data_IF_877704326906
#
_entry.id   IF_877704326906
#
_cell.length_a   1.000
_cell.length_b   1.000
_cell.length_c   1.000
_cell.angle_alpha   90.00
_cell.angle_beta   90.00
_cell.angle_gamma   90.00
#
_symmetry.space_group_name_H-M   'P 1'
#
loop_
_entity.id
_entity.type
_entity.pdbx_description
1 polymer ?
#
# COMPACT_ATOMS: atom_id res chain seq x y z
N UNK A 1 63.74 19.91 25.37
CA UNK A 1 62.09 19.71 26.03
C UNK A 1 61.09 20.18 24.62
N UNK A 2 60.44 19.14 23.70
CA UNK A 2 59.54 19.77 23.05
C UNK A 2 58.37 19.25 23.49
N UNK A 3 57.26 19.77 24.08
CA UNK A 3 56.26 19.75 24.79
C UNK A 3 55.32 19.50 23.15
N UNK A 4 54.67 18.21 23.16
CA UNK A 4 53.64 17.63 22.04
C UNK A 4 52.23 18.14 22.56
N UNK A 5 51.58 19.13 22.23
CA UNK A 5 50.42 18.93 22.62
C UNK A 5 49.18 18.35 21.65
N UNK A 6 48.56 17.11 22.37
CA UNK A 6 47.72 16.59 21.78
C UNK A 6 46.43 17.44 21.90
N UNK A 7 45.88 17.09 20.47
CA UNK A 7 44.58 17.74 20.13
C UNK A 7 43.63 16.89 20.52
N UNK A 8 42.59 16.82 21.04
CA UNK A 8 41.35 15.80 21.53
C UNK A 8 41.01 15.94 19.86
N UNK A 9 40.50 15.07 19.43
CA UNK A 9 39.70 14.44 17.94
C UNK A 9 38.14 13.92 18.73
N UNK A 10 36.91 14.98 18.83
CA UNK A 10 35.98 14.90 19.07
C UNK A 10 35.07 14.19 17.84
N UNK A 11 34.99 12.88 18.63
CA UNK A 11 34.35 11.92 17.63
C UNK A 11 32.61 12.24 17.61
N UNK A 12 32.26 13.25 16.72
CA UNK A 12 30.72 13.64 16.67
C UNK A 12 30.34 11.97 16.60
N UNK A 13 29.74 11.66 17.45
CA UNK A 13 28.48 10.59 16.85
C UNK A 13 27.27 11.17 16.42
N UNK A 14 27.76 11.48 15.33
CA UNK A 14 26.09 11.42 13.97
C UNK A 14 25.44 11.05 14.55
N UNK A 15 24.06 11.21 15.16
CA UNK A 15 22.90 10.76 15.79
C UNK A 15 22.37 10.40 13.94
N UNK A 16 22.30 9.38 13.81
CA UNK A 16 21.51 8.29 12.96
C UNK A 16 19.97 9.05 13.20
N UNK A 17 19.49 9.83 12.58
CA UNK A 17 18.02 10.19 12.34
C UNK A 17 17.54 8.57 12.24
N UNK A 18 16.96 8.51 12.80
CA UNK A 18 15.60 7.25 13.21
C UNK A 18 14.90 8.06 12.21
N UNK A 19 14.93 7.02 10.47
CA UNK A 19 14.07 7.04 10.39
C UNK A 19 12.57 7.11 10.48
N UNK A 20 11.57 8.30 10.43
CA UNK A 20 10.21 8.20 10.70
C UNK A 20 8.86 7.73 9.67
N UNK A 21 9.08 6.31 9.81
CA UNK A 21 8.36 5.27 8.69
C UNK A 21 6.33 5.81 9.51
N UNK A 22 6.08 6.23 8.38
CA UNK A 22 4.86 6.40 8.50
C UNK A 22 3.82 5.63 7.38
N UNK A 23 3.14 5.19 8.51
CA UNK A 23 1.70 4.27 8.03
C UNK A 23 0.43 4.95 7.89
N UNK A 24 -0.49 4.39 6.51
CA UNK A 24 -1.43 5.72 6.32
C UNK A 24 -2.47 4.27 5.72
N UNK A 25 -4.06 4.75 5.96
CA UNK A 25 -5.28 4.39 5.24
C UNK A 25 -5.80 5.53 4.46
N UNK A 26 -6.27 4.74 3.19
CA UNK A 26 -7.49 5.78 2.53
C UNK A 26 -7.96 4.97 1.56
N UNK A 27 -9.45 5.07 1.51
CA UNK A 27 -10.55 5.00 0.53
C UNK A 27 -10.21 6.22 -0.14
N UNK A 28 -10.20 5.33 -1.61
CA UNK A 28 -9.79 6.28 -2.66
C UNK A 28 -11.10 6.51 -3.91
N UNK A 29 -12.54 6.24 -2.72
CA UNK A 29 -14.34 6.33 -3.49
C UNK A 29 -14.07 5.57 -4.86
N UNK A 30 -13.95 4.37 -5.28
CA UNK A 30 -14.60 4.23 -6.37
C UNK A 30 -12.96 4.39 -7.70
N UNK A 31 -11.94 4.70 -7.11
CA UNK A 31 -10.30 5.07 -7.88
C UNK A 31 -10.86 3.50 -8.71
N UNK A 32 -10.38 4.34 -10.59
CA UNK A 32 -10.86 3.30 -12.03
C UNK A 32 -11.65 3.61 -12.29
N UNK A 33 -13.06 3.99 -11.60
CA UNK A 33 -14.53 3.73 -12.49
C UNK A 33 -14.56 4.92 -13.44
N UNK A 34 -13.94 5.44 -14.37
CA UNK A 34 -13.48 6.36 -15.03
C UNK A 34 -14.48 7.84 -14.37
N UNK A 35 -14.37 8.18 -12.93
CA UNK A 35 -14.86 9.21 -12.33
C UNK A 35 -14.23 10.51 -11.87
N UNK A 36 -13.21 10.61 -13.27
CA UNK A 36 -12.76 11.82 -13.41
C UNK A 36 -11.46 12.20 -12.03
N UNK A 37 -11.24 11.24 -11.39
CA UNK A 37 -10.37 11.32 -10.41
C UNK A 37 -8.73 11.62 -10.52
N UNK A 38 -7.96 12.73 -10.11
CA UNK A 38 -7.00 13.41 -10.22
C UNK A 38 -5.97 13.00 -9.78
N UNK A 39 -5.09 11.00 -10.13
CA UNK A 39 -4.47 10.73 -9.46
C UNK A 39 -2.80 11.25 -8.97
N UNK A 40 -2.96 12.55 -9.64
CA UNK A 40 -1.52 13.43 -9.43
C UNK A 40 -1.74 13.91 -8.17
N UNK A 41 -3.20 14.47 -7.68
CA UNK A 41 -3.42 14.58 -6.36
C UNK A 41 -3.49 13.66 -5.36
N UNK A 42 -4.22 12.44 -5.75
CA UNK A 42 -4.12 11.56 -4.74
C UNK A 42 -2.53 11.11 -4.24
N UNK A 43 -1.74 11.17 -5.80
CA UNK A 43 0.07 10.97 -5.59
C UNK A 43 0.45 11.94 -4.34
N UNK A 44 0.23 13.28 -4.46
CA UNK A 44 0.86 14.42 -3.83
C UNK A 44 0.64 13.99 -2.34
N UNK A 45 -0.76 13.68 -2.23
CA UNK A 45 -1.28 13.30 -0.46
C UNK A 45 -0.14 12.45 -0.33
N UNK A 46 -0.30 11.10 -0.93
CA UNK A 46 0.37 10.01 -0.55
C UNK A 46 1.89 9.94 -0.63
N UNK A 47 2.28 10.89 -1.14
CA UNK A 47 4.05 11.04 -1.49
C UNK A 47 4.50 11.29 0.07
N UNK A 48 3.39 11.45 1.50
CA UNK A 48 3.84 12.00 2.50
C UNK A 48 4.20 10.74 3.36
N UNK A 49 3.50 9.63 2.99
CA UNK A 49 3.54 8.25 3.37
C UNK A 49 4.77 7.42 3.01
N UNK A 50 4.79 6.52 3.70
CA UNK A 50 5.93 5.23 3.47
C UNK A 50 5.34 3.75 3.34
N UNK A 51 4.16 3.90 3.88
CA UNK A 51 3.02 2.75 3.55
C UNK A 51 2.07 3.37 3.56
N UNK A 52 1.21 2.76 2.53
CA UNK A 52 -0.42 3.22 2.57
C UNK A 52 -1.03 2.26 2.48
N UNK A 53 -1.98 1.61 2.73
CA UNK A 53 -3.49 1.12 2.08
C UNK A 53 -4.39 1.79 2.00
N UNK A 54 -5.00 1.12 0.26
CA UNK A 54 -6.08 1.59 -0.25
C UNK A 54 -7.09 0.85 -0.25
N UNK A 55 -8.38 1.34 -0.08
CA UNK A 55 -9.77 0.58 0.05
C UNK A 55 -10.18 1.30 -1.63
N UNK A 56 -11.37 0.80 -2.01
CA UNK A 56 -12.06 1.20 -3.27
C UNK A 56 -11.49 1.41 -4.35
N UNK A 57 -10.48 0.35 -4.48
CA UNK A 57 -9.80 0.69 -6.00
C UNK A 57 -10.43 -0.05 -6.69
N UNK A 58 -10.74 0.02 -7.90
CA UNK A 58 -11.67 -0.68 -9.05
C UNK A 58 -11.35 -1.09 -9.86
N UNK A 59 -9.91 -0.56 -10.10
CA UNK A 59 -9.00 -1.09 -11.38
C UNK A 59 -7.77 -1.07 -10.78
N UNK A 60 -6.64 -3.00 -11.16
CA UNK A 60 -5.45 -2.45 -10.86
C UNK A 60 -4.57 -1.27 -11.33
N UNK A 61 -4.87 -1.24 -12.45
CA UNK A 61 -4.00 -0.10 -13.37
C UNK A 61 -4.11 0.82 -12.54
N UNK A 62 -4.87 1.45 -12.03
CA UNK A 62 -5.05 2.87 -11.07
C UNK A 62 -3.72 2.61 -10.03
N UNK A 63 -3.68 1.53 -9.35
CA UNK A 63 -2.23 1.22 -8.69
C UNK A 63 -0.90 1.60 -9.08
N UNK A 64 -0.77 1.09 -10.09
CA UNK A 64 0.41 1.21 -11.16
C UNK A 64 0.67 2.20 -11.58
N UNK A 65 -0.12 3.45 -11.89
CA UNK A 65 -0.35 4.83 -12.36
C UNK A 65 0.06 5.39 -11.08
N UNK A 66 -0.61 5.49 -9.48
CA UNK A 66 0.13 5.76 -8.55
C UNK A 66 1.31 5.64 -8.15
N UNK A 67 1.84 4.38 -8.32
CA UNK A 67 2.91 3.91 -8.32
C UNK A 67 4.10 4.92 -8.93
N UNK A 68 4.07 4.99 -10.11
CA UNK A 68 4.39 5.79 -11.34
C UNK A 68 4.46 6.94 -10.89
N UNK A 69 3.34 7.98 -10.42
CA UNK A 69 3.28 9.31 -10.36
C UNK A 69 4.12 9.64 -8.93
N UNK A 70 3.72 8.61 -8.29
CA UNK A 70 4.39 8.53 -6.90
C UNK A 70 6.40 8.79 -7.05
N UNK A 71 7.02 7.53 -7.62
CA UNK A 71 7.92 7.89 -8.77
C UNK A 71 8.72 9.12 -8.84
N UNK A 72 7.87 9.76 -9.77
CA UNK A 72 7.91 10.80 -10.65
C UNK A 72 7.74 12.05 -9.78
N UNK A 73 7.37 11.85 -8.44
CA UNK A 73 7.30 13.50 -7.84
C UNK A 73 8.32 12.75 -6.52
N UNK A 74 8.23 11.72 -6.04
CA UNK A 74 9.61 11.37 -5.11
C UNK A 74 10.66 11.68 -5.04
N UNK A 75 11.22 10.72 -6.79
CA UNK A 75 12.37 10.02 -6.83
C UNK A 75 12.81 9.36 -5.91
N UNK A 76 12.12 8.64 -5.70
CA UNK A 76 11.75 7.15 -4.57
C UNK A 76 11.58 5.97 -5.11
N UNK A 77 11.99 4.57 -5.21
CA UNK A 77 11.11 3.85 -5.83
C UNK A 77 10.00 3.52 -4.88
N UNK A 78 8.70 3.08 -6.09
CA UNK A 78 7.99 2.47 -4.83
C UNK A 78 7.35 1.18 -5.47
N UNK A 79 7.11 0.41 -4.87
CA UNK A 79 6.18 -0.89 -5.10
C UNK A 79 4.56 -1.00 -4.46
N UNK A 80 4.31 -2.00 -4.87
CA UNK A 80 2.70 -1.94 -4.87
C UNK A 80 2.58 -4.10 -4.35
N UNK A 81 1.21 -4.19 -3.30
CA UNK A 81 0.81 -5.29 -3.64
C UNK A 81 -1.21 -5.00 -3.70
N UNK A 82 -1.69 -5.93 -4.59
CA UNK A 82 -2.99 -5.85 -4.79
C UNK A 82 -3.82 -6.83 -5.00
N UNK A 83 -5.13 -6.58 -4.12
CA UNK A 83 -5.14 -7.89 -4.34
C UNK A 83 -6.21 -8.55 -5.26
N UNK A 84 -6.86 -9.63 -5.12
CA UNK A 84 -7.95 -9.94 -6.60
C UNK A 84 -9.21 -9.24 -5.94
N UNK A 85 -10.04 -9.15 -7.00
CA UNK A 85 -11.47 -8.13 -6.97
C UNK A 85 -12.22 -9.35 -5.27
N UNK A 86 -12.43 -8.38 -4.42
CA UNK A 86 -13.01 -9.13 -3.31
C UNK A 86 -14.80 -8.61 -3.40
N UNK A 87 -15.47 -9.13 -2.92
CA UNK A 87 -17.02 -8.65 -2.96
C UNK A 87 -17.91 -9.56 -3.04
N UNK A 88 -19.07 -9.97 -2.50
CA UNK A 88 -20.15 -10.67 -2.65
C UNK A 88 -21.29 -10.45 -3.79
N UNK A 89 -21.50 -9.20 -4.65
CA UNK A 89 -22.13 -8.82 -5.41
C UNK A 89 -21.73 -8.12 -6.59
N UNK A 90 -22.24 -7.82 -7.50
CA UNK A 90 -21.95 -7.07 -8.35
C UNK A 90 -20.74 -6.15 -8.50
N UNK A 91 -21.07 -5.96 -7.60
CA UNK A 91 -19.76 -4.30 -6.70
C UNK A 91 -18.44 -5.35 -6.14
N UNK A 92 -17.89 -5.47 -6.58
CA UNK A 92 -16.32 -5.70 -6.31
C UNK A 92 -15.17 -4.68 -6.21
N UNK A 93 -14.44 -4.82 -5.06
CA UNK A 93 -13.31 -3.97 -5.37
C UNK A 93 -12.05 -4.97 -5.06
N UNK A 94 -10.74 -3.86 -5.22
CA UNK A 94 -9.44 -4.40 -4.40
C UNK A 94 -9.06 -3.56 -3.25
N UNK A 95 -8.55 -4.29 -2.39
CA UNK A 95 -7.36 -3.84 -1.89
C UNK A 95 -6.20 -3.42 -2.41
N UNK A 96 -5.16 -2.43 -1.90
CA UNK A 96 -3.80 -2.65 -2.00
C UNK A 96 -2.93 -1.91 -0.96
N UNK A 97 -1.71 -2.02 -1.48
CA UNK A 97 -0.86 -0.99 -0.54
C UNK A 97 -0.01 -0.87 -1.34
N UNK A 98 0.88 0.53 -1.31
CA UNK A 98 1.78 0.67 -1.74
C UNK A 98 2.99 1.42 -0.75
N UNK A 99 3.82 1.10 -1.24
CA UNK A 99 5.12 1.32 -0.21
C UNK A 99 6.14 2.06 -1.37
N UNK A 100 7.13 2.87 0.19
CA UNK A 100 8.51 3.29 -0.60
C UNK A 100 9.58 2.55 -0.49
N UNK A 101 9.72 2.13 -1.57
CA UNK A 101 10.73 0.82 -1.11
C UNK A 101 11.88 1.20 -0.47
N UNK A 102 12.40 2.80 -0.10
CA UNK A 102 13.63 3.12 0.29
C UNK A 102 13.33 2.94 1.91
N UNK A 103 12.15 2.78 2.35
CA UNK A 103 12.10 2.79 4.36
C UNK A 103 11.36 1.42 4.40
N UNK A 104 10.38 1.24 3.81
CA UNK A 104 9.34 -0.50 3.93
C UNK A 104 10.24 -1.17 2.74
N UNK A 105 9.79 -2.74 3.94
CA UNK A 105 10.00 -3.97 2.52
C UNK A 105 9.32 -4.83 2.75
N UNK A 106 8.30 -4.65 1.65
CA UNK A 106 7.27 -6.15 1.81
C UNK A 106 8.63 -7.67 1.78
N UNK A 107 7.83 -8.08 3.15
CA UNK A 107 8.22 -9.57 3.88
C UNK A 107 7.84 -10.80 3.40
N UNK A 108 7.06 -10.60 2.88
CA UNK A 108 6.01 -12.20 2.15
C UNK A 108 4.80 -12.33 2.85
N UNK A 109 4.41 -13.36 2.00
CA UNK A 109 2.97 -14.14 2.95
C UNK A 109 1.61 -13.28 2.61
N UNK A 110 1.64 -11.91 1.79
CA UNK A 110 0.43 -11.21 1.05
C UNK A 110 -1.10 -12.80 1.17
N UNK A 111 -2.35 -12.12 1.58
CA UNK A 111 -3.34 -13.18 1.46
C UNK A 111 -4.57 -12.59 1.55
N UNK A 112 -5.70 -12.65 1.29
CA UNK A 112 -6.86 -12.62 1.31
C UNK A 112 -7.27 -13.22 2.19
N UNK A 113 -7.81 -13.01 3.22
CA UNK A 113 -8.70 -13.86 4.70
C UNK A 113 -9.40 -15.00 3.96
N UNK A 114 -9.58 -15.81 3.99
CA UNK A 114 -10.34 -17.13 3.13
C UNK A 114 -11.90 -16.87 3.68
N UNK A 115 -12.33 -16.42 5.08
CA UNK A 115 -13.56 -15.94 5.71
C UNK A 115 -14.42 -17.22 5.94
N UNK A 116 -13.87 -18.35 6.48
CA UNK A 116 -14.44 -19.67 6.16
C UNK A 116 -16.31 -19.58 7.18
N UNK A 117 -16.85 -18.81 7.58
CA UNK A 117 -18.07 -18.58 8.17
C UNK A 117 -18.85 -17.76 7.33
N UNK A 118 -18.13 -16.73 6.22
CA UNK A 118 -18.31 -16.05 5.19
C UNK A 118 -19.14 -14.26 5.50
N UNK A 119 -18.30 -13.96 6.89
CA UNK A 119 -19.20 -12.68 7.73
C UNK A 119 -18.68 -11.57 6.64
N UNK A 120 -17.37 -11.53 5.91
CA UNK A 120 -17.33 -10.47 5.52
C UNK A 120 -17.86 -10.23 4.21
N UNK A 121 -18.51 -8.88 3.89
CA UNK A 121 -18.63 -8.72 2.65
C UNK A 121 -17.51 -8.84 1.69
N UNK A 122 -16.29 -8.00 2.04
CA UNK A 122 -15.17 -7.97 1.50
C UNK A 122 -14.22 -8.64 2.16
N UNK A 123 -13.54 -9.38 2.08
CA UNK A 123 -12.54 -10.30 2.98
C UNK A 123 -11.02 -9.10 3.30
N UNK A 124 -10.61 -9.44 4.62
CA UNK A 124 -9.47 -8.38 4.44
C UNK A 124 -8.34 -8.94 3.78
N UNK A 125 -7.59 -7.83 3.30
CA UNK A 125 -5.53 -8.51 2.25
C UNK A 125 -4.93 -8.27 4.02
N UNK A 126 -4.13 -9.17 4.10
CA UNK A 126 -3.01 -9.11 4.77
C UNK A 126 -1.88 -9.34 4.69
N UNK A 127 -0.77 -8.30 4.83
CA UNK A 127 0.56 -8.80 4.69
C UNK A 127 1.38 -8.56 5.37
N UNK A 128 2.95 -8.67 5.48
CA UNK A 128 3.67 -8.28 6.92
C UNK A 128 4.71 -7.59 6.20
N UNK A 129 5.30 -6.41 6.58
CA UNK A 129 6.11 -5.68 5.94
C UNK A 129 7.60 -5.66 6.98
N UNK A 130 8.39 -4.69 6.65
CA UNK A 130 9.69 -4.16 7.65
C UNK A 130 10.06 -2.87 7.34
N UNK A 131 9.91 -2.35 8.45
CA UNK A 131 11.19 -0.92 8.47
C UNK A 131 12.86 -1.12 8.37
N UNK A 132 13.08 -0.55 7.24
CA UNK A 132 14.31 -1.33 6.87
C UNK A 132 15.46 -0.32 7.77
N UNK A 133 15.38 0.66 7.84
CA UNK A 133 15.53 1.49 9.29
C UNK A 133 16.03 1.13 10.42
N UNK A 134 14.62 0.52 11.11
CA UNK A 134 15.29 -0.13 12.56
C UNK A 134 14.99 -1.73 12.32
N UNK A 135 14.54 -2.55 11.28
CA UNK A 135 14.56 -3.77 10.95
C UNK A 135 13.40 -4.56 11.62
N UNK A 136 12.30 -3.11 12.09
CA UNK A 136 11.64 -4.27 12.52
C UNK A 136 10.24 -4.41 11.71
N UNK A 137 10.01 -5.72 12.30
CA UNK A 137 8.70 -5.85 11.12
C UNK A 137 7.68 -5.75 11.78
N UNK A 138 6.39 -5.57 10.84
CA UNK A 138 4.75 -5.33 11.40
C UNK A 138 3.78 -6.11 10.60
N UNK A 139 3.27 -6.66 10.98
CA UNK A 139 1.67 -7.53 10.27
C UNK A 139 0.64 -6.17 9.95
N UNK A 140 0.00 -6.35 8.91
CA UNK A 140 -0.97 -4.83 8.53
C UNK A 140 -1.89 -6.06 7.64
N UNK A 141 -3.29 -5.73 8.16
CA UNK A 141 -4.42 -5.74 7.73
C UNK A 141 -5.39 -4.65 7.10
N UNK A 142 -5.90 -4.71 5.70
CA UNK A 142 -6.38 -3.97 5.01
C UNK A 142 -8.00 -3.81 4.84
N UNK A 143 -9.44 -3.22 5.50
CA UNK A 143 -10.49 -3.42 5.60
C UNK A 143 -11.19 -2.50 5.19
N UNK A 144 -12.20 -2.70 4.50
CA UNK A 144 -13.25 -2.17 3.87
C UNK A 144 -14.59 -2.63 4.47
N UNK A 145 -15.26 -2.25 5.97
CA UNK A 145 -15.98 -3.10 6.60
C UNK A 145 -17.45 -2.47 5.30
N UNK A 146 -18.43 -3.48 5.63
CA UNK A 146 -19.89 -3.45 4.48
C UNK A 146 -20.26 -2.17 5.43
N UNK A 147 -21.41 -1.11 4.43
CA UNK A 147 -21.78 0.19 4.80
C UNK A 147 -22.95 -0.17 5.61
N UNK A 148 -23.94 -1.28 4.62
CA UNK A 148 -25.15 -1.50 5.26
C UNK A 148 -26.33 -0.59 5.41
N UNK A 149 -27.24 -1.05 6.16
CA UNK A 149 -28.47 0.48 6.24
C UNK A 149 -28.26 0.47 7.91
N UNK A 150 -27.50 -0.19 8.41
CA UNK A 150 -27.55 -0.02 10.06
C UNK A 150 -26.19 -0.14 10.81
N UNK A 151 -25.88 0.18 11.68
CA UNK A 151 -24.57 -0.15 12.66
C UNK A 151 -24.51 -1.99 12.80
N UNK A 152 -26.18 -2.10 13.05
CA UNK A 152 -26.67 -3.64 12.99
C UNK A 152 -25.63 -4.64 12.13
N UNK A 153 -25.85 -3.96 10.63
CA UNK A 153 -24.79 -4.70 9.57
C UNK A 153 -23.36 -5.15 9.36
N UNK A 154 -23.15 -4.14 10.16
CA UNK A 154 -21.64 -3.92 10.95
C UNK A 154 -21.23 -4.58 11.54
N UNK A 155 -21.73 -4.65 12.79
CA UNK A 155 -21.23 -5.30 13.81
C UNK A 155 -20.90 -6.39 13.49
N UNK A 156 -21.53 -7.57 12.86
CA UNK A 156 -20.73 -9.05 12.28
C UNK A 156 -19.42 -8.61 11.87
N UNK A 157 -18.76 -8.07 10.96
CA UNK A 157 -17.96 -7.75 10.23
C UNK A 157 -16.66 -7.29 11.52
N UNK A 158 -17.36 -6.12 12.02
CA UNK A 158 -16.05 -5.06 13.48
C UNK A 158 -15.87 -6.51 14.28
N UNK A 159 -16.39 -7.87 14.96
CA UNK A 159 -16.80 -8.34 15.80
C UNK A 159 -15.59 -9.38 15.39
N UNK A 160 -15.92 -10.07 14.12
CA UNK A 160 -14.90 -10.93 13.49
C UNK A 160 -13.35 -10.88 13.25
N UNK A 161 -13.24 -9.32 12.88
CA UNK A 161 -11.80 -8.38 13.38
C UNK A 161 -10.48 -8.94 14.30
N UNK A 162 -11.76 -9.48 15.54
CA UNK A 162 -10.48 -10.41 16.50
C UNK A 162 -9.84 -11.65 15.68
N UNK A 163 -10.69 -12.26 14.82
CA UNK A 163 -10.65 -13.58 14.07
C UNK A 163 -8.96 -13.17 13.55
N UNK A 164 -9.32 -12.15 13.10
CA UNK A 164 -8.34 -11.61 11.86
C UNK A 164 -6.74 -10.92 12.73
N UNK A 165 -7.14 -10.66 13.92
CA UNK A 165 -6.20 -10.39 14.81
C UNK A 165 -4.96 -11.69 15.11
N UNK A 166 -6.10 -12.45 15.42
CA UNK A 166 -5.32 -13.78 16.06
C UNK A 166 -4.79 -14.34 15.37
N UNK A 167 -5.40 -14.80 13.89
CA UNK A 167 -4.52 -15.20 12.35
C UNK A 167 -3.08 -14.48 12.42
N UNK A 168 -3.33 -13.23 12.62
CA UNK A 168 -1.91 -12.33 12.07
C UNK A 168 -0.94 -12.73 13.28
N UNK A 169 -1.38 -12.68 14.27
CA UNK A 169 -0.48 -13.22 15.30
C UNK A 169 0.04 -14.97 15.18
N UNK A 170 -0.62 -15.56 14.74
CA UNK A 170 -0.42 -16.90 14.14
C UNK A 170 0.28 -17.68 13.44
N UNK A 171 0.08 -16.30 12.33
CA UNK A 171 0.90 -16.04 11.14
C UNK A 171 2.26 -15.50 11.48
N UNK A 172 2.59 -14.72 12.14
CA UNK A 172 3.82 -13.80 12.76
C UNK A 172 3.91 -14.01 13.94
N UNK A 173 4.45 -14.99 14.44
CA UNK A 173 4.30 -14.60 16.54
C UNK A 173 4.89 -13.74 16.55
N UNK A 174 4.46 -12.92 17.36
CA UNK A 174 5.99 -11.95 18.18
C UNK A 174 5.79 -10.37 17.14
N UNK A 175 5.25 -10.74 15.96
CA UNK A 175 5.26 -9.12 15.33
C UNK A 175 4.21 -8.27 15.96
N UNK A 176 4.31 -7.05 15.72
CA UNK A 176 3.01 -6.54 15.91
C UNK A 176 2.35 -6.15 15.06
N UNK A 177 1.24 -6.51 15.32
CA UNK A 177 0.34 -6.26 14.14
C UNK A 177 -1.03 -5.28 14.13
N UNK A 178 -1.39 -4.54 13.11
CA UNK A 178 -2.28 -3.18 13.04
C UNK A 178 -3.88 -3.36 11.99
N UNK A 179 -4.43 -3.38 12.42
CA UNK A 179 -5.88 -3.61 11.69
C UNK A 179 -5.75 -1.96 11.25
N UNK A 180 -6.08 -1.95 10.10
CA UNK A 180 -6.80 -0.30 9.13
C UNK A 180 -7.52 -0.22 7.91
N UNK A 181 -8.09 1.03 7.94
CA UNK A 181 -8.94 1.08 6.71
C UNK A 181 -10.26 1.62 6.77
N UNK A 182 -11.60 1.72 5.91
CA UNK A 182 -12.18 2.24 6.20
C UNK A 182 -13.09 1.11 7.08
N UNK A 183 -13.64 1.60 8.46
CA UNK A 183 -14.53 0.58 9.46
C UNK A 183 -16.01 1.48 8.79
N UNK A 184 -16.50 2.48 8.20
CA UNK A 184 -17.77 2.45 7.91
C UNK A 184 -18.53 2.85 9.33
N UNK A 185 -17.23 2.93 10.68
CA UNK A 185 -18.20 2.73 12.16
C UNK A 185 -16.99 3.52 12.92
N UNK A 186 -17.89 4.42 13.85
CA UNK A 186 -17.23 4.69 14.74
C UNK A 186 -16.47 4.55 15.94
N UNK A 187 -15.52 4.52 16.51
CA UNK A 187 -14.30 3.60 17.42
C UNK A 187 -15.10 3.66 18.57
N UNK A 188 -16.17 4.12 18.87
CA UNK A 188 -16.94 4.16 20.24
C UNK A 188 -18.07 3.18 20.71
N UNK A 189 -18.45 2.50 19.53
CA UNK A 189 -19.55 1.77 19.38
C UNK A 189 -19.38 0.61 20.18
N UNK A 190 -20.39 -0.30 20.76
CA UNK A 190 -19.82 -1.41 21.44
C UNK A 190 -19.17 -2.45 20.80
N UNK A 191 -19.60 -2.57 19.39
CA UNK A 191 -18.97 -4.02 18.33
C UNK A 191 -17.39 -3.94 18.39
N UNK A 192 -16.71 -3.33 18.95
CA UNK A 192 -14.90 -3.15 19.26
C UNK A 192 -15.18 -3.86 20.43
N UNK A 193 -15.68 -4.08 21.53
CA UNK A 193 -15.34 -4.94 22.63
C UNK A 193 -14.67 -5.98 22.37
N UNK A 194 -14.16 -6.92 21.58
CA UNK A 194 -13.80 -8.14 21.46
C UNK A 194 -12.08 -7.63 20.94
N UNK A 195 -11.98 -7.00 19.94
CA UNK A 195 -10.71 -6.13 19.62
C UNK A 195 -10.34 -5.21 21.10
N UNK A 196 -10.43 -4.42 21.31
CA UNK A 196 -10.45 -3.76 22.91
C UNK A 196 -10.04 -5.20 23.89
N UNK A 197 -10.61 -6.09 23.89
CA UNK A 197 -10.24 -7.01 24.88
C UNK A 197 -8.84 -8.06 24.51
N UNK A 198 -8.93 -7.40 23.53
CA UNK A 198 -7.05 -8.15 22.95
C UNK A 198 -6.38 -7.30 22.76
N UNK A 199 -7.17 -6.06 23.35
CA UNK A 199 -5.63 -5.22 23.86
C UNK A 199 -5.40 -3.91 22.71
N UNK A 200 -6.10 -4.07 21.73
CA UNK A 200 -6.37 -2.92 20.66
C UNK A 200 -7.18 -1.72 20.87
N UNK A 201 -6.72 -0.28 20.41
CA UNK A 201 -6.98 0.41 20.41
C UNK A 201 -7.12 1.57 19.21
N UNK A 202 -7.79 2.18 19.28
CA UNK A 202 -8.39 3.07 18.24
C UNK A 202 -6.96 4.40 17.93
N UNK A 203 -6.28 4.69 16.53
CA UNK A 203 -5.18 5.59 16.74
C UNK A 203 -6.23 7.25 16.98
N UNK A 204 -7.00 6.94 16.38
CA UNK A 204 -8.29 8.13 16.24
C UNK A 204 -9.03 7.66 16.96
N UNK A 205 -9.31 8.87 18.25
CA UNK A 205 -10.75 8.34 18.43
C UNK A 205 -11.46 10.21 19.08
N UNK A 206 -11.16 11.14 18.31
CA UNK A 206 -12.19 12.16 18.23
C UNK A 206 -11.95 12.96 16.76
N UNK A 207 -13.07 13.72 16.43
CA UNK A 207 -13.05 14.10 14.83
C UNK A 207 -13.48 13.24 14.40
N UNK A 208 -13.31 13.17 12.86
CA UNK A 208 -13.93 13.08 11.72
C UNK A 208 -13.18 12.26 10.43
N UNK A 209 -13.56 11.77 9.72
CA UNK A 209 -12.19 11.42 8.74
C UNK A 209 -12.96 11.58 7.46
N UNK A 210 -14.35 11.47 7.53
CA UNK A 210 -15.06 11.62 6.02
C UNK A 210 -15.12 12.52 5.60
N UNK A 211 -15.49 13.23 4.53
CA UNK A 211 -15.59 14.80 3.96
C UNK A 211 -16.95 15.23 3.91
N UNK A 212 -17.93 16.34 4.68
CA UNK A 212 -18.79 16.80 4.19
C UNK A 212 -19.05 17.34 2.89
N UNK A 213 -19.95 18.22 2.40
CA UNK A 213 -20.38 18.89 1.44
C UNK A 213 -19.90 20.19 2.04
N UNK A 214 -19.86 20.88 2.83
CA UNK A 214 -19.73 21.88 3.32
C UNK A 214 -17.57 22.05 3.55
N UNK A 215 -17.25 23.24 3.36
CA UNK A 215 -16.02 23.09 3.18
C UNK A 215 -15.35 23.29 4.83
N UNK A 216 -14.21 22.82 5.08
CA UNK A 216 -13.92 22.47 6.49
C UNK A 216 -14.71 21.84 7.23
N UNK A 217 -15.80 21.13 7.02
CA UNK A 217 -16.77 19.92 7.62
C UNK A 217 -16.38 18.58 7.24
N UNK A 218 -16.06 17.43 8.19
CA UNK A 218 -16.13 16.22 8.42
C UNK A 218 -16.92 15.73 9.06
N UNK A 219 -17.56 14.85 8.74
CA UNK A 219 -19.05 13.82 8.77
C UNK A 219 -18.92 12.99 10.01
N UNK A 220 -18.31 11.74 9.86
CA UNK A 220 -17.42 10.77 10.47
C UNK A 220 -16.33 10.12 11.00
N UNK A 221 -16.44 9.53 11.67
CA UNK A 221 -15.07 8.77 12.04
C UNK A 221 -15.35 7.21 11.50
N UNK A 222 -14.45 7.34 10.80
CA UNK A 222 -14.90 5.60 9.75
C UNK A 222 -13.72 5.16 9.36
N UNK A 223 -12.29 5.76 9.49
CA UNK A 223 -11.39 5.55 9.05
C UNK A 223 -10.79 5.39 10.14
N UNK A 224 -9.63 4.20 10.67
CA UNK A 224 -9.09 4.05 11.79
C UNK A 224 -7.74 3.20 11.24
N UNK A 225 -6.90 3.18 12.55
CA UNK A 225 -5.76 2.33 12.26
C UNK A 225 -6.17 1.84 14.24
N UNK A 226 -6.35 0.56 14.20
CA UNK A 226 -6.40 -0.56 15.49
C UNK A 226 -4.73 -0.88 15.60
N UNK A 227 -4.40 -0.74 17.14
CA UNK A 227 -2.92 -1.27 17.62
C UNK A 227 -2.71 -1.08 19.10
N UNK A 228 -1.95 -2.29 18.67
CA UNK A 228 -1.87 -2.48 20.36
C UNK A 228 -0.50 -1.61 20.88
N UNK A 229 -1.01 -0.56 21.73
CA UNK A 229 -0.06 0.56 21.88
C UNK A 229 1.24 0.06 22.87
N UNK A 230 1.27 -0.78 23.44
CA UNK A 230 2.63 -1.17 23.76
C UNK A 230 3.48 -2.01 23.49
N UNK A 231 3.18 -2.21 21.96
CA UNK A 231 4.16 -2.97 20.86
C UNK A 231 4.16 -1.39 20.06
N UNK A 232 3.44 -0.07 20.09
CA UNK A 232 3.81 1.09 19.37
C UNK A 232 4.13 2.16 20.80
N UNK A 233 4.97 1.99 21.34
CA UNK A 233 5.17 2.66 22.41
C UNK A 233 5.50 4.68 21.73
N UNK A 234 5.80 4.90 20.69
CA UNK A 234 6.04 5.98 20.56
C UNK A 234 5.02 6.42 19.25
N UNK A 235 4.12 5.46 18.66
CA UNK A 235 3.31 6.05 18.06
C UNK A 235 2.31 6.86 18.11
N UNK A 236 1.85 7.82 16.98
CA UNK A 236 1.21 9.46 17.32
C UNK A 236 0.64 9.37 15.75
N UNK A 237 -0.36 9.53 15.58
CA UNK A 237 -0.97 9.72 14.78
C UNK A 237 -2.35 11.14 14.13
N UNK A 238 -2.91 11.33 13.37
CA UNK A 238 -3.78 12.21 13.07
C UNK A 238 -4.54 11.69 11.46
N UNK A 239 -5.12 12.38 11.26
CA UNK A 239 -6.02 12.75 9.87
C UNK A 239 -5.73 13.78 9.00
N UNK A 240 -5.16 13.59 7.51
CA UNK A 240 -4.54 14.30 6.88
C UNK A 240 -5.61 15.02 6.31
N UNK A 241 -5.44 16.10 6.59
CA UNK A 241 -6.46 16.96 5.59
C UNK A 241 -6.33 17.81 4.32
N UNK A 242 -6.67 16.52 3.73
CA UNK A 242 -5.55 16.57 2.41
C UNK A 242 -6.40 17.86 1.63
N UNK A 243 -8.19 18.49 1.36
CA UNK A 243 -8.59 19.43 0.94
C UNK A 243 -7.20 20.77 1.15
N UNK A 244 -7.49 21.22 2.34
CA UNK A 244 -6.52 22.20 2.99
C UNK A 244 -5.16 22.63 2.59
N UNK A 245 -4.08 21.34 2.11
CA UNK A 245 -2.96 21.05 2.09
C UNK A 245 -3.15 21.14 -0.19
N UNK A 246 -4.04 20.86 -0.40
CA UNK A 246 -4.24 20.67 -1.98
C UNK A 246 -4.66 22.17 -2.71
N UNK A 247 -5.12 22.97 -1.05
CA UNK A 247 -6.25 24.06 -1.38
C UNK A 247 -7.43 24.24 -2.37
N UNK A 248 -8.18 22.98 -2.01
CA UNK A 248 -9.17 23.01 -2.53
C UNK A 248 -10.05 23.02 -2.15
N UNK A 249 -11.93 23.12 -2.52
CA UNK A 249 -13.07 22.82 -2.00
C UNK A 249 -13.36 21.39 -1.60
N UNK A 250 -13.97 21.05 -0.16
CA UNK A 250 -14.98 19.79 -0.28
C UNK A 250 -15.44 19.70 -1.00
N UNK A 251 -16.22 19.78 -2.20
CA UNK A 251 -16.89 19.84 -3.41
C UNK A 251 -15.83 18.95 -4.41
N UNK A 252 -14.73 20.05 -4.39
CA UNK A 252 -13.53 19.09 -5.48
C UNK A 252 -13.20 18.56 -5.24
N UNK A 253 -12.95 18.40 -3.45
CA UNK A 253 -11.58 17.23 -2.96
C UNK A 253 -12.25 15.78 -3.00
N UNK A 254 -14.03 15.63 -3.08
CA UNK A 254 -15.24 14.42 -3.02
C UNK A 254 -15.32 14.02 -4.17
N UNK A 255 -14.91 14.88 -5.26
CA UNK A 255 -15.37 14.99 -7.12
C UNK A 255 -13.93 13.99 -7.31
N UNK A 256 -12.75 15.04 -7.58
CA UNK A 256 -11.69 14.86 -8.07
C UNK A 256 -11.00 13.48 -7.73
N UNK A 257 -10.75 13.70 -5.97
CA UNK A 257 -9.82 12.93 -5.14
C UNK A 257 -10.77 11.76 -3.77
N UNK A 258 -10.99 12.06 -3.24
CA UNK A 258 -11.84 11.31 -2.37
C UNK A 258 -12.63 11.85 -1.40
N UNK A 259 -14.29 11.41 -0.90
CA UNK A 259 -14.80 12.11 0.13
C UNK A 259 -14.10 11.38 1.46
N UNK A 260 -13.21 10.81 1.42
CA UNK A 260 -12.47 10.10 2.58
C UNK A 260 -11.23 11.07 2.61
N UNK A 261 -10.70 11.22 3.71
CA UNK A 261 -9.13 11.79 4.19
C UNK A 261 -8.60 10.73 5.07
N UNK A 262 -7.45 10.85 4.27
CA UNK A 262 -6.13 9.60 4.78
C UNK A 262 -6.10 10.14 6.21
N UNK A 263 -5.94 8.70 7.14
CA UNK A 263 -5.29 8.88 8.22
C UNK A 263 -3.84 8.36 8.18
N UNK A 264 -3.20 8.91 9.20
CA UNK A 264 -1.49 8.13 9.69
C UNK A 264 -1.26 7.91 10.56
N UNK A 265 -0.45 6.96 11.30
CA UNK A 265 0.36 6.24 12.13
C UNK A 265 2.30 6.67 11.58
N UNK A 266 2.51 7.74 12.95
CA UNK A 266 3.94 8.12 12.67
C UNK A 266 4.79 6.89 13.92
N UNK A 267 5.64 5.91 13.16
CA UNK A 267 5.72 5.39 14.35
C UNK A 267 6.98 6.18 15.37
N UNK A 268 7.51 7.03 15.42
CA UNK A 268 8.41 7.55 16.22
C UNK A 268 7.55 8.85 16.91
N UNK A 269 6.27 9.21 16.49
CA UNK A 269 5.79 10.03 17.45
C UNK A 269 5.66 11.30 16.50
N UNK A 270 6.81 11.44 15.86
CA UNK A 270 6.35 13.02 14.62
C UNK A 270 5.32 13.23 14.20
N UNK A 271 4.55 14.68 14.23
CA UNK A 271 3.38 15.04 13.17
C UNK A 271 3.77 15.48 11.82
N UNK A 272 3.33 14.98 11.06
CA UNK A 272 3.71 15.46 9.43
C UNK A 272 3.41 16.70 9.39
N UNK A 273 4.16 17.71 9.18
CA UNK A 273 4.81 19.12 9.09
C UNK A 273 4.16 19.75 7.58
N UNK A 274 2.76 19.38 7.80
CA UNK A 274 2.12 19.57 6.41
C UNK A 274 1.79 21.08 6.34
N UNK A 275 2.51 22.11 4.87
CA UNK A 275 2.84 23.27 4.74
C UNK A 275 1.78 22.62 3.04
N UNK A 276 0.60 24.09 2.85
CA UNK A 276 0.10 24.29 1.72
C UNK A 276 0.90 24.43 0.20
N UNK A 277 0.22 23.32 0.02
CA UNK A 277 0.96 23.26 -2.11
C UNK A 277 0.81 24.95 -2.22
N UNK A 278 1.88 25.22 -2.39
CA UNK A 278 2.12 26.77 -3.20
C UNK A 278 1.71 26.78 -4.88
N UNK A 279 0.74 27.47 -5.30
CA UNK A 279 -0.31 27.42 -6.33
C UNK A 279 -1.11 26.06 -6.78
N UNK A 280 -1.11 25.30 -5.81
CA UNK A 280 -2.22 24.20 -6.01
C UNK A 280 -1.86 22.92 -7.28
N UNK A 281 -0.85 23.37 -7.40
CA UNK A 281 0.14 21.87 -8.46
C UNK A 281 1.06 21.22 -7.88
N UNK A 282 1.55 19.67 -7.88
CA UNK A 282 2.36 18.80 -7.45
C UNK A 282 3.62 19.47 -7.99
N UNK A 283 4.76 19.62 -7.77
CA UNK A 283 6.04 20.07 -8.44
C UNK A 283 7.02 18.09 -8.59
N UNK A 284 6.83 18.30 -9.66
CA UNK A 284 7.72 16.81 -9.66
C UNK A 284 9.59 17.25 -9.17
N UNK A 285 9.82 16.29 -8.35
CA UNK A 285 11.11 16.56 -7.71
C UNK A 285 12.18 15.71 -9.12
N UNK A 286 12.20 16.31 -10.15
CA UNK A 286 13.03 16.73 -11.05
C UNK A 286 13.58 15.14 -12.07
N UNK A 287 13.39 16.25 -12.93
CA UNK A 287 13.99 15.66 -14.31
C UNK A 287 15.38 14.37 -14.26
N UNK A 288 16.13 14.31 -13.02
CA UNK A 288 17.10 13.20 -12.79
C UNK A 288 16.97 11.93 -12.46
N UNK A 289 15.46 11.88 -12.28
CA UNK A 289 15.11 10.09 -11.95
C UNK A 289 14.64 9.65 -13.13
N UNK A 290 14.15 10.59 -13.76
CA UNK A 290 13.45 10.56 -15.44
C UNK A 290 14.26 9.98 -16.31
N UNK A 291 15.79 10.38 -15.97
CA UNK A 291 17.18 10.15 -16.63
C UNK A 291 17.34 8.95 -16.28
N UNK A 292 17.51 8.47 -15.02
CA UNK A 292 18.37 7.43 -14.27
C UNK A 292 17.13 5.87 -15.14
N UNK A 293 15.79 6.45 -14.87
CA UNK A 293 15.05 5.51 -15.16
C UNK A 293 15.04 4.52 -16.76
N UNK A 294 15.40 6.16 -17.60
CA UNK A 294 15.83 5.87 -18.98
C UNK A 294 17.02 5.81 -19.18
N UNK A 295 17.91 5.83 -18.15
CA UNK A 295 19.39 5.13 -18.34
C UNK A 295 19.45 3.61 -17.68
N UNK A 296 18.12 3.05 -17.12
CA UNK A 296 18.23 1.90 -16.15
C UNK A 296 17.54 0.97 -17.80
N UNK A 297 16.16 1.59 -17.85
CA UNK A 297 15.64 1.34 -19.31
C UNK A 297 16.49 1.25 -20.50
N UNK A 298 17.25 2.44 -20.76
CA UNK A 298 18.16 2.16 -21.87
C UNK A 298 19.01 0.97 -21.96
N UNK A 299 19.18 0.63 -20.39
CA UNK A 299 20.49 -0.36 -20.44
C UNK A 299 19.56 -1.73 -20.35
N UNK A 300 18.09 -1.92 -20.28
CA UNK A 300 17.17 -3.35 -20.53
C UNK A 300 16.53 -2.90 -21.73
N UNK A 301 17.00 -1.72 -22.75
CA UNK A 301 15.77 -1.54 -23.91
C UNK A 301 17.30 -2.43 -25.06
N UNK A 302 18.24 -2.59 -24.50
CA UNK A 302 19.26 -3.62 -25.39
C UNK A 302 18.86 -4.45 -25.72
N UNK A 303 18.03 -5.50 -24.95
CA UNK A 303 17.20 -6.97 -25.04
C UNK A 303 16.14 -6.64 -26.04
N UNK A 304 15.70 -6.61 -26.98
CA UNK A 304 14.82 -6.64 -28.18
C UNK A 304 14.02 -7.98 -28.11
N UNK A 305 14.19 -8.69 -27.10
CA UNK A 305 13.24 -9.97 -26.92
C UNK A 305 13.83 -10.43 -25.02
N UNK A 306 13.13 -11.53 -25.36
CA UNK A 306 12.86 -12.35 -23.99
C UNK A 306 13.48 -13.43 -24.11
N UNK A 307 14.63 -13.92 -23.20
CA UNK A 307 15.27 -15.15 -23.96
C UNK A 307 15.38 -16.09 -22.34
N UNK A 308 13.90 -17.42 -22.85
CA UNK A 308 13.59 -17.94 -21.81
C UNK A 308 14.52 -18.82 -20.48
N UNK A 309 15.99 -18.37 -21.16
CA UNK A 309 16.98 -18.87 -20.35
C UNK A 309 17.75 -18.03 -19.42
N UNK A 310 17.89 -16.94 -19.93
CA UNK A 310 18.60 -15.76 -19.68
C UNK A 310 18.03 -14.66 -18.79
N UNK A 311 16.04 -14.80 -19.05
CA UNK A 311 15.56 -13.83 -18.20
C UNK A 311 15.45 -13.64 -17.13
N UNK A 312 15.42 -12.59 -16.46
CA UNK A 312 14.76 -12.48 -14.89
C UNK A 312 13.30 -12.81 -14.91
N UNK A 313 12.64 -13.07 -13.64
CA UNK A 313 11.27 -13.21 -13.39
C UNK A 313 10.32 -11.74 -13.83
N UNK A 314 10.86 -10.84 -13.59
CA UNK A 314 9.90 -9.33 -14.32
C UNK A 314 9.93 -9.51 -15.79
N UNK A 315 11.42 -10.25 -16.39
CA UNK A 315 11.18 -10.08 -17.77
C UNK A 315 10.87 -11.41 -18.43
N UNK A 316 10.37 -12.49 -18.19
CA UNK A 316 9.02 -13.27 -18.20
C UNK A 316 7.81 -12.65 -17.86
N UNK A 317 7.57 -11.91 -16.75
CA UNK A 317 6.27 -11.76 -16.49
C UNK A 317 5.93 -10.67 -17.61
N UNK A 318 6.43 -10.56 -18.34
CA UNK A 318 5.82 -9.58 -19.77
C UNK A 318 5.26 -10.48 -20.58
N UNK A 319 4.89 -11.99 -20.87
CA UNK A 319 4.95 -12.74 -21.55
C UNK A 319 3.36 -12.75 -21.12
N UNK A 320 2.19 -13.23 -22.24
CA UNK A 320 1.20 -12.95 -21.98
C UNK A 320 0.53 -14.36 -21.00
N UNK A 321 0.08 -14.04 -20.38
CA UNK A 321 -0.54 -15.08 -18.99
C UNK A 321 0.62 -15.81 -18.61
N UNK A 322 1.72 -15.00 -18.52
CA UNK A 322 2.81 -15.64 -17.26
C UNK A 322 3.06 -14.81 -15.80
N UNK A 323 2.32 -15.08 -15.03
CA UNK A 323 2.56 -14.29 -14.05
C UNK A 323 3.60 -15.01 -13.14
N UNK A 324 3.60 -13.87 -11.53
CA UNK A 324 5.25 -14.48 -11.33
C UNK A 324 5.27 -16.19 -10.70
N UNK A 325 4.32 -16.89 -10.76
CA UNK A 325 4.49 -18.02 -10.27
C UNK A 325 4.67 -18.92 -11.52
N UNK A 326 4.56 -18.75 -12.39
CA UNK A 326 4.80 -19.22 -13.97
C UNK A 326 6.42 -18.77 -14.12
N UNK A 327 6.51 -17.54 -14.05
CA UNK A 327 7.65 -17.14 -13.76
C UNK A 327 9.11 -17.46 -13.49
N UNK A 328 8.54 -17.77 -12.29
CA UNK A 328 9.47 -19.08 -11.17
C UNK A 328 9.58 -20.17 -11.58
N UNK A 329 8.44 -20.89 -12.36
CA UNK A 329 8.65 -22.25 -12.78
C UNK A 329 9.60 -22.66 -14.18
N UNK A 330 9.22 -21.49 -15.28
CA UNK A 330 10.35 -21.18 -16.45
C UNK A 330 11.93 -21.18 -15.77
N UNK A 331 12.03 -20.94 -15.02
CA UNK A 331 13.61 -20.91 -14.49
C UNK A 331 13.95 -21.67 -13.29
N UNK A 332 13.11 -21.40 -13.17
CA UNK A 332 13.02 -23.13 -12.50
C UNK A 332 13.63 -24.50 -13.42
N UNK A 333 12.88 -24.65 -14.07
CA UNK A 333 12.91 -25.55 -15.34
C UNK A 333 14.06 -25.47 -16.32
N UNK A 334 14.58 -24.45 -16.34
CA UNK A 334 16.17 -24.76 -17.72
C UNK A 334 16.66 -25.36 -17.16
N UNK A 335 17.40 -25.72 -18.55
CA UNK A 335 17.69 -25.13 -19.82
C UNK A 335 16.35 -25.28 -20.52
N UNK A 336 15.74 -24.48 -21.20
CA UNK A 336 14.85 -24.46 -22.34
C UNK A 336 15.68 -24.42 -23.58
N UNK A 337 14.87 -25.64 -24.45
CA UNK A 337 15.79 -25.83 -26.20
C UNK A 337 14.99 -25.54 -26.94
N UNK A 338 13.08 -24.55 -26.68
CA UNK A 338 12.84 -24.22 -27.59
C UNK A 338 10.92 -23.44 -26.98
N UNK A 339 10.49 -22.61 -27.38
CA UNK A 339 9.13 -22.21 -26.71
C UNK A 339 8.34 -23.07 -26.40
N UNK A 340 8.05 -23.93 -27.38
CA UNK A 340 6.87 -24.81 -27.40
C UNK A 340 7.15 -26.12 -25.96
N UNK A 341 8.31 -25.95 -25.42
CA UNK A 341 8.66 -26.74 -24.28
C UNK A 341 7.50 -25.80 -22.89
N UNK A 342 7.34 -24.89 -23.07
CA UNK A 342 6.57 -24.36 -22.04
C UNK A 342 5.51 -24.71 -21.48
N UNK A 343 4.90 -25.82 -22.23
CA UNK A 343 3.75 -26.60 -22.07
C UNK A 343 3.64 -27.89 -20.99
N UNK A 344 5.02 -27.70 -20.85
CA UNK A 344 5.96 -28.54 -19.10
C UNK A 344 5.19 -27.77 -17.96
N UNK A 345 4.77 -26.40 -18.09
CA UNK A 345 4.60 -25.74 -16.88
C UNK A 345 2.95 -25.72 -16.84
N UNK A 346 2.24 -26.06 -15.57
CA UNK A 346 0.81 -25.96 -15.27
C UNK A 346 0.39 -25.47 -15.70
N UNK A 347 -0.83 -24.85 -16.02
CA UNK A 347 -1.51 -23.75 -16.47
C UNK A 347 -0.82 -23.30 -17.95
N UNK A 348 0.08 -24.03 -18.76
CA UNK A 348 0.15 -22.66 -19.98
C UNK A 348 0.02 -24.52 -21.16
N UNK A 349 -1.09 -24.15 -21.46
CA UNK A 349 -1.82 -25.15 -22.99
C UNK A 349 -1.20 -24.56 -23.99
N UNK A 350 -1.62 -25.02 -25.18
CA UNK A 350 -1.72 -24.64 -26.17
C UNK A 350 -2.04 -23.40 -27.29
N UNK A 351 -2.95 -22.79 -26.32
CA UNK A 351 -4.25 -21.45 -26.59
C UNK A 351 -2.91 -20.57 -25.68
N UNK A 352 -2.61 -20.84 -24.04
CA UNK A 352 -0.95 -19.71 -23.91
C UNK A 352 -0.04 -19.54 -24.39
N UNK A 353 0.36 -20.83 -25.27
CA UNK A 353 1.71 -21.34 -25.85
C UNK A 353 1.54 -20.19 -27.42
N UNK A 354 0.42 -19.94 -27.89
CA UNK A 354 0.28 -19.59 -28.88
C UNK A 354 -0.16 -17.82 -28.95
N UNK A 355 -0.22 -17.44 -27.89
CA UNK A 355 -0.96 -16.01 -27.51
C UNK A 355 0.87 -15.41 -27.01
N UNK A 356 1.39 -16.78 -26.01
CA UNK A 356 3.15 -16.05 -26.12
C UNK A 356 3.92 -16.07 -27.16
N UNK A 357 4.05 -17.00 -28.39
CA UNK A 357 4.21 -16.83 -29.06
C UNK A 357 4.37 -15.73 -30.13
N UNK A 358 2.50 -15.68 -30.54
CA UNK A 358 2.28 -14.54 -31.23
C UNK A 358 2.74 -13.13 -30.35
N UNK A 359 3.04 -12.79 -29.40
CA UNK A 359 3.30 -11.55 -29.01
C UNK A 359 4.81 -11.12 -29.68
N UNK A 360 5.18 -11.68 -30.18
CA UNK A 360 6.76 -11.47 -30.66
C UNK A 360 8.02 -11.47 -29.62
N UNK A 361 7.30 -11.51 -28.29
CA UNK A 361 8.62 -11.05 -27.20
C UNK A 361 9.71 -11.95 -26.82
N UNK A 362 9.30 -13.12 -27.93
CA UNK A 362 10.30 -14.64 -27.37
C UNK A 362 11.63 -14.59 -28.27
N UNK A 363 13.05 -14.26 -28.06
CA UNK A 363 13.68 -14.50 -28.56
C UNK A 363 13.85 -15.79 -29.88
N UNK A 364 14.33 -15.94 -30.64
CA UNK A 364 14.13 -16.33 -31.73
C UNK A 364 15.03 -17.62 -32.09
#
# INVERSE_FOLDING_TARGET
VVTALAVPVLLGAAATSQANAVIASWNLKHAGWNNGKHLEQVAAVASHMDLIDLQEVMKEEVVSELEQQLEALTGDEWDSLVSHAVGRSTYTERYAYLYRDKTIAYQGGATVYLDPEDVFSREPLLATFVEKDTGRAFSAANVHIVYGDSKADRSPEIRALADIYDLMKEISPGTPAIIMGDFNMAPTEPAWGDLRTLGLRPLITEGATTLSKTDGRYASLYDNIWYVPSEWPKANGDVFRFPDYLGISHETARADVSDHAPIYLSVTGETLALLPLEGGQPQAAGAEVASRRASKTSSLASQTCIDLNTANADQLDRLPNIGPARAADIIRQRPWSSSGQLTRISGIGQGTLSEIVASGLLCS
#
